data_IF_429493229821
#
_entry.id   IF_429493229821
#
_cell.length_a   1.000
_cell.length_b   1.000
_cell.length_c   1.000
_cell.angle_alpha   90.00
_cell.angle_beta   90.00
_cell.angle_gamma   90.00
#
_symmetry.space_group_name_H-M   'P 1'
#
loop_
_entity.id
_entity.type
_entity.pdbx_description
1 polymer ?
#
# COMPACT_ATOMS: atom_id res chain seq x y z
N UNK A 1 32.60 -5.74 -2.99
CA UNK A 1 34.12 -5.56 -2.99
C UNK A 1 34.19 -4.52 -2.85
N UNK A 2 35.08 -3.71 -1.84
CA UNK A 2 35.16 -2.57 -1.61
C UNK A 2 36.43 -2.04 -2.34
N UNK A 3 37.10 -2.59 -3.12
CA UNK A 3 38.61 -2.25 -4.16
C UNK A 3 38.43 -0.54 -4.32
N UNK A 4 38.00 -0.11 -4.17
CA UNK A 4 37.79 1.80 -3.95
C UNK A 4 36.71 1.83 -4.96
N UNK A 5 35.44 1.20 -5.15
CA UNK A 5 34.50 1.29 -5.79
C UNK A 5 33.38 1.56 -4.83
N UNK A 6 32.84 1.04 -3.65
CA UNK A 6 32.38 1.24 -3.08
C UNK A 6 32.37 1.76 -1.17
N UNK A 7 32.11 3.16 -1.49
CA UNK A 7 32.36 3.92 -0.36
C UNK A 7 30.76 3.82 -0.07
N UNK A 8 30.78 4.33 1.65
CA UNK A 8 29.21 4.50 2.42
C UNK A 8 28.22 5.29 1.37
N UNK A 9 29.35 6.09 1.41
CA UNK A 9 28.04 6.99 0.31
C UNK A 9 27.55 6.74 -0.61
N UNK A 10 28.19 5.47 -1.79
CA UNK A 10 27.16 4.83 -2.78
C UNK A 10 26.09 4.08 -2.00
N UNK A 11 25.84 3.28 -1.04
CA UNK A 11 24.81 2.81 -0.40
C UNK A 11 23.75 3.67 0.41
N UNK A 12 24.26 4.82 1.08
CA UNK A 12 23.58 6.02 1.24
C UNK A 12 22.84 6.59 -0.25
N UNK A 13 23.42 6.67 -1.45
CA UNK A 13 22.62 7.55 -2.17
C UNK A 13 21.83 6.59 -2.54
N UNK A 14 21.90 5.30 -3.01
CA UNK A 14 20.98 4.29 -3.31
C UNK A 14 19.88 4.32 -2.43
N UNK A 15 19.85 4.41 -0.90
CA UNK A 15 18.51 3.97 -0.06
C UNK A 15 17.85 5.66 -0.19
N UNK A 16 19.00 6.79 -0.41
CA UNK A 16 18.16 7.59 -0.59
C UNK A 16 17.34 8.38 -2.02
N UNK A 17 17.88 7.43 -3.12
CA UNK A 17 16.60 7.46 -4.13
C UNK A 17 15.93 6.61 -4.03
N UNK A 18 16.07 5.05 -3.50
CA UNK A 18 14.77 4.61 -3.08
C UNK A 18 13.29 5.50 -2.27
N UNK A 19 13.90 6.09 -1.54
CA UNK A 19 12.99 7.21 -0.35
C UNK A 19 12.67 7.73 -1.55
N UNK A 20 13.16 8.60 -2.55
CA UNK A 20 12.90 9.62 -3.53
C UNK A 20 11.98 9.38 -4.43
N UNK A 21 12.11 8.01 -4.98
CA UNK A 21 10.90 7.36 -5.96
C UNK A 21 9.71 6.96 -5.17
N UNK A 22 9.74 6.36 -3.95
CA UNK A 22 8.54 6.17 -2.95
C UNK A 22 7.80 7.62 -2.63
N UNK A 23 8.49 8.65 -2.62
CA UNK A 23 7.84 10.16 -2.07
C UNK A 23 7.16 10.80 -3.54
N UNK A 24 7.97 10.42 -4.72
CA UNK A 24 7.46 10.66 -5.62
C UNK A 24 6.30 10.03 -6.35
N UNK A 25 6.04 9.02 -6.16
CA UNK A 25 5.04 7.84 -6.17
C UNK A 25 3.37 8.78 -5.49
N UNK A 26 3.42 8.81 -3.88
CA UNK A 26 3.12 8.86 -3.39
C UNK A 26 1.84 10.67 -3.38
N UNK A 27 3.10 11.16 -4.08
CA UNK A 27 2.83 12.84 -4.53
C UNK A 27 2.05 12.62 -5.69
N UNK A 28 2.17 12.03 -7.09
CA UNK A 28 1.88 11.51 -8.25
C UNK A 28 0.65 10.85 -7.75
N UNK A 29 0.05 10.27 -7.27
CA UNK A 29 -0.87 9.30 -6.55
C UNK A 29 -2.23 10.93 -5.74
N UNK A 30 -1.33 11.44 -5.15
CA UNK A 30 -2.29 12.01 -4.41
C UNK A 30 -2.57 13.47 -5.36
N UNK A 31 -2.00 13.81 -6.60
CA UNK A 31 -1.54 15.51 -7.58
C UNK A 31 -3.10 13.99 -8.48
N UNK A 32 -2.91 13.27 -8.83
CA UNK A 32 -4.16 12.42 -9.87
C UNK A 32 -5.21 12.18 -9.36
N UNK A 33 -5.27 12.11 -7.49
CA UNK A 33 -6.62 12.05 -7.10
C UNK A 33 -7.66 13.02 -7.04
N UNK A 34 -6.56 14.18 -6.89
CA UNK A 34 -6.79 15.88 -7.17
C UNK A 34 -7.66 16.30 -8.01
N UNK A 35 -6.70 16.01 -9.17
CA UNK A 35 -7.60 16.04 -10.93
C UNK A 35 -8.64 15.45 -10.98
N UNK A 36 -8.72 14.51 -10.51
CA UNK A 36 -10.03 13.17 -10.98
C UNK A 36 -10.96 14.02 -10.26
N UNK A 37 -10.91 14.50 -8.79
CA UNK A 37 -12.47 15.27 -8.00
C UNK A 37 -12.45 16.57 -9.00
N UNK A 38 -11.33 17.17 -9.93
CA UNK A 38 -11.70 18.26 -9.88
C UNK A 38 -12.25 18.21 -11.50
N UNK A 39 -12.71 17.08 -11.91
CA UNK A 39 -13.24 16.49 -13.40
C UNK A 39 -14.51 16.54 -12.82
N UNK A 40 -14.79 15.71 -11.72
CA UNK A 40 -15.70 15.05 -11.03
C UNK A 40 -16.75 16.22 -10.11
N UNK A 41 -16.05 17.64 -9.70
CA UNK A 41 -16.68 19.22 -10.18
C UNK A 41 -16.93 19.47 -11.39
N UNK A 42 -16.55 19.78 -11.79
CA UNK A 42 -16.55 19.87 -13.47
C UNK A 42 -18.48 19.94 -13.96
N UNK A 43 -17.83 18.37 -13.88
CA UNK A 43 -19.59 17.82 -14.21
C UNK A 43 -20.33 18.29 -13.60
N UNK A 44 -20.35 17.93 -12.07
CA UNK A 44 -21.15 18.60 -11.06
C UNK A 44 -21.72 19.92 -11.25
N UNK A 45 -21.33 20.79 -11.30
CA UNK A 45 -21.02 22.09 -11.90
C UNK A 45 -21.86 21.87 -13.14
N UNK A 46 -21.52 21.43 -13.72
CA UNK A 46 -22.39 21.44 -15.47
C UNK A 46 -23.73 20.79 -15.37
N UNK A 47 -24.10 19.93 -14.53
CA UNK A 47 -25.53 19.39 -14.12
C UNK A 47 -26.19 20.15 -13.53
N UNK A 48 -25.67 21.01 -12.41
CA UNK A 48 -26.27 21.92 -12.07
C UNK A 48 -27.21 22.98 -12.49
N UNK A 49 -26.06 23.47 -13.41
CA UNK A 49 -26.59 24.57 -14.56
C UNK A 49 -27.76 24.36 -14.98
N UNK A 50 -28.06 22.94 -15.58
CA UNK A 50 -29.10 22.56 -16.90
C UNK A 50 -30.30 22.08 -15.87
N UNK A 51 -30.32 22.40 -14.27
CA UNK A 51 -31.01 21.92 -13.50
C UNK A 51 -31.77 23.15 -13.28
N UNK A 52 -30.84 23.79 -12.98
CA UNK A 52 -31.75 25.40 -12.75
C UNK A 52 -32.31 25.84 -14.11
N UNK A 53 -31.90 25.53 -15.48
CA UNK A 53 -32.27 25.90 -17.07
C UNK A 53 -33.75 25.51 -16.76
N UNK A 54 -33.66 24.07 -16.50
CA UNK A 54 -35.09 23.21 -16.75
C UNK A 54 -36.35 23.74 -15.75
N UNK A 55 -35.80 24.15 -14.61
CA UNK A 55 -36.68 24.94 -13.36
C UNK A 55 -37.29 26.19 -13.88
N UNK A 56 -36.89 26.85 -15.16
CA UNK A 56 -36.63 27.91 -15.21
C UNK A 56 -36.57 29.26 -14.20
N UNK A 57 -34.94 29.13 -14.03
CA UNK A 57 -34.42 29.71 -12.77
C UNK A 57 -33.43 30.77 -13.78
N UNK A 58 -32.66 30.06 -14.68
CA UNK A 58 -31.80 30.68 -15.44
C UNK A 58 -32.10 30.38 -16.71
N UNK A 59 -32.22 31.43 -18.10
CA UNK A 59 -32.67 31.90 -19.41
C UNK A 59 -31.43 30.86 -20.07
N UNK A 60 -30.02 30.87 -19.60
CA UNK A 60 -29.08 29.76 -20.56
C UNK A 60 -27.77 29.69 -19.67
N UNK A 61 -27.37 28.25 -19.72
CA UNK A 61 -26.14 27.30 -19.23
C UNK A 61 -24.90 28.70 -19.64
N UNK A 62 -24.09 28.98 -18.78
CA UNK A 62 -22.51 29.67 -19.00
C UNK A 62 -21.82 29.12 -19.34
N UNK A 63 -20.97 29.44 -20.85
CA UNK A 63 -19.82 28.87 -21.16
C UNK A 63 -18.60 28.64 -19.92
N UNK A 64 -18.37 29.67 -19.18
CA UNK A 64 -17.38 29.66 -18.43
C UNK A 64 -18.06 29.49 -16.91
N UNK A 65 -17.11 28.14 -15.57
CA UNK A 65 -17.77 27.48 -14.91
C UNK A 65 -17.51 28.66 -13.83
N UNK A 66 -16.46 29.33 -13.61
CA UNK A 66 -16.36 30.28 -12.47
C UNK A 66 -17.83 31.29 -12.73
N UNK A 67 -18.16 31.80 -13.26
CA UNK A 67 -19.41 32.39 -14.35
C UNK A 67 -20.40 31.73 -13.71
N UNK A 68 -20.98 30.40 -14.26
CA UNK A 68 -21.95 29.48 -13.33
C UNK A 68 -22.02 29.48 -11.97
N UNK A 69 -20.77 28.99 -10.94
CA UNK A 69 -20.98 29.46 -9.79
C UNK A 69 -21.04 30.18 -8.95
N UNK A 70 -20.78 31.40 -9.68
CA UNK A 70 -20.97 33.02 -9.26
C UNK A 70 -22.49 32.76 -9.10
N UNK A 71 -23.12 32.95 -10.24
CA UNK A 71 -24.54 32.90 -10.70
C UNK A 71 -25.23 31.73 -9.65
N UNK A 72 -24.73 30.53 -9.60
CA UNK A 72 -25.29 29.84 -8.80
C UNK A 72 -25.24 29.92 -6.95
N UNK A 73 -24.06 30.50 -6.73
CA UNK A 73 -24.55 30.75 -5.48
C UNK A 73 -25.41 32.10 -4.77
N UNK A 74 -25.29 33.40 -5.99
CA UNK A 74 -26.58 33.91 -6.17
C UNK A 74 -28.00 33.65 -6.24
N UNK A 75 -28.64 32.18 -6.80
CA UNK A 75 -29.54 31.63 -6.98
C UNK A 75 -29.58 31.19 -5.54
N UNK A 76 -28.71 30.21 -5.02
CA UNK A 76 -28.87 30.34 -3.96
C UNK A 76 -29.34 30.64 -2.53
N UNK A 77 -28.91 32.26 -2.73
CA UNK A 77 -29.34 33.17 -1.70
C UNK A 77 -30.40 33.75 -2.12
N UNK A 78 -30.93 34.06 -3.78
CA UNK A 78 -31.98 34.96 -3.86
C UNK A 78 -33.54 34.86 -3.42
N UNK A 79 -34.17 35.95 -2.80
CA UNK A 79 -35.16 35.49 -2.48
C UNK A 79 -36.53 35.20 -3.26
N UNK A 80 -37.28 34.20 -2.84
CA UNK A 80 -38.39 33.57 -3.64
C UNK A 80 -39.07 34.43 -4.52
N UNK A 81 -39.65 35.77 -3.39
CA UNK A 81 -40.48 36.57 -4.31
C UNK A 81 -40.57 37.33 -5.49
N UNK A 82 -39.22 36.90 -6.11
CA UNK A 82 -38.41 37.40 -7.41
C UNK A 82 -39.48 36.78 -8.26
N UNK A 83 -39.73 35.23 -8.06
CA UNK A 83 -40.01 34.61 -9.33
C UNK A 83 -41.47 34.08 -9.30
N UNK A 84 -42.42 34.79 -9.35
CA UNK A 84 -43.90 34.64 -9.51
C UNK A 84 -45.15 35.40 -8.89
N UNK A 85 -45.50 36.50 -9.96
CA UNK A 85 -46.95 37.05 -9.70
C UNK A 85 -48.26 36.58 -9.33
N UNK A 86 -48.14 35.18 -9.69
CA UNK A 86 -49.25 34.14 -9.15
C UNK A 86 -49.39 33.21 -8.06
N UNK A 87 -48.16 33.81 -6.95
CA UNK A 87 -47.86 33.16 -5.92
C UNK A 87 -48.35 32.84 -4.61
N UNK A 88 -49.33 34.04 -4.81
CA UNK A 88 -49.98 34.00 -3.03
C UNK A 88 -51.19 33.65 -3.33
N UNK A 89 -52.31 33.46 -4.23
CA UNK A 89 -53.33 32.38 -3.82
C UNK A 89 -52.93 30.99 -4.07
N UNK A 90 -52.05 30.38 -4.81
CA UNK A 90 -51.31 29.29 -4.70
C UNK A 90 -50.95 29.16 -3.42
N UNK A 91 -49.86 29.79 -2.83
CA UNK A 91 -49.39 30.12 -1.66
C UNK A 91 -50.10 29.87 -0.12
N UNK A 92 -51.21 30.48 0.05
CA UNK A 92 -52.36 29.95 0.81
C UNK A 92 -53.20 28.72 0.47
N UNK A 93 -53.33 27.87 -0.60
CA UNK A 93 -53.60 26.72 -0.51
C UNK A 93 -52.38 25.60 -0.12
N UNK A 94 -51.47 25.48 -0.69
CA UNK A 94 -50.14 24.99 -0.77
C UNK A 94 -49.91 25.04 0.94
N UNK A 95 -49.70 26.01 1.70
CA UNK A 95 -49.54 26.30 3.32
C UNK A 95 -51.03 25.26 4.29
N UNK A 96 -52.14 25.35 3.60
CA UNK A 96 -53.11 25.02 4.30
C UNK A 96 -53.28 23.24 3.75
N UNK A 97 -53.01 22.78 2.41
CA UNK A 97 -52.66 21.06 2.53
C UNK A 97 -51.31 20.68 3.20
N UNK A 98 -50.23 21.89 4.01
CA UNK A 98 -49.17 21.18 4.39
C UNK A 98 -49.69 20.86 5.96
N UNK A 99 -50.34 22.07 6.28
CA UNK A 99 -51.19 21.83 7.57
C UNK A 99 -52.37 21.00 7.94
N UNK A 100 -53.16 20.45 6.81
CA UNK A 100 -54.43 19.85 6.95
C UNK A 100 -53.45 18.44 6.82
N UNK A 101 -52.26 17.87 5.60
CA UNK A 101 -51.72 16.78 5.71
C UNK A 101 -50.99 16.52 6.84
N UNK A 102 -50.51 17.32 7.70
CA UNK A 102 -49.57 17.19 9.28
C UNK A 102 -50.88 16.74 10.22
N UNK A 103 -51.90 17.16 10.37
CA UNK A 103 -53.22 17.39 11.08
C UNK A 103 -53.25 15.51 10.09
N UNK A 104 -53.68 15.18 8.98
CA UNK A 104 -54.60 14.11 9.07
C UNK A 104 -53.31 12.63 9.35
N UNK A 105 -51.95 13.03 9.43
CA UNK A 105 -51.19 12.49 9.69
C UNK A 105 -51.30 11.60 11.17
N UNK A 106 -51.21 12.77 12.34
CA UNK A 106 -51.04 12.76 13.58
C UNK A 106 -52.87 11.64 13.72
N UNK A 107 -53.93 12.20 13.09
CA UNK A 107 -54.95 11.80 13.22
C UNK A 107 -55.01 9.89 13.04
N UNK A 108 -54.38 9.41 11.67
CA UNK A 108 -53.78 8.46 11.25
C UNK A 108 -53.04 7.70 12.29
N UNK A 109 -52.12 7.88 12.73
CA UNK A 109 -50.99 7.65 13.69
C UNK A 109 -51.83 7.07 14.74
N UNK A 110 -52.72 8.15 15.37
CA UNK A 110 -53.71 7.63 16.64
C UNK A 110 -54.41 6.76 15.92
N UNK A 111 -54.61 6.74 14.97
CA UNK A 111 -56.17 5.59 15.02
C UNK A 111 -55.18 4.23 14.43
N UNK A 112 -54.03 4.03 14.10
CA UNK A 112 -53.47 2.75 13.88
C UNK A 112 -52.57 2.58 15.02
N UNK A 113 -52.13 3.23 15.89
CA UNK A 113 -51.70 3.15 17.34
C UNK A 113 -52.91 2.78 18.22
N UNK A 114 -54.00 3.09 18.05
CA UNK A 114 -55.27 2.62 18.50
C UNK A 114 -55.38 1.23 18.35
N UNK A 115 -55.58 0.89 16.95
CA UNK A 115 -56.18 -0.32 16.60
C UNK A 115 -54.89 -1.78 16.75
N UNK A 116 -53.63 -0.98 17.00
CA UNK A 116 -52.85 -2.11 17.51
C UNK A 116 -53.02 -2.16 18.94
N UNK A 117 -53.32 -1.14 19.66
CA UNK A 117 -53.74 -1.43 21.18
C UNK A 117 -55.09 -2.23 21.46
N UNK A 118 -55.84 -2.31 20.70
CA UNK A 118 -57.29 -3.20 20.88
C UNK A 118 -56.88 -4.04 20.15
N UNK A 119 -55.70 -4.93 19.16
CA UNK A 119 -55.51 -6.38 19.00
C UNK A 119 -54.75 -6.80 19.90
N UNK A 120 -53.87 -6.25 20.71
CA UNK A 120 -52.99 -6.44 22.50
C UNK A 120 -54.27 -6.82 22.99
N UNK A 121 -54.67 -5.82 23.33
CA UNK A 121 -56.17 -6.26 24.28
C UNK A 121 -56.70 -7.44 23.85
N UNK A 122 -56.98 -8.05 22.70
CA UNK A 122 -57.68 -9.41 22.25
C UNK A 122 -56.86 -10.01 22.27
N UNK A 123 -55.72 -9.85 22.27
CA UNK A 123 -54.86 -11.37 22.72
C UNK A 123 -54.25 -11.64 23.81
N UNK A 124 -54.74 -10.28 24.67
CA UNK A 124 -54.69 -10.39 26.55
C UNK A 124 -56.09 -11.33 26.55
N UNK A 125 -57.13 -10.89 25.89
CA UNK A 125 -58.00 -12.02 26.23
C UNK A 125 -58.32 -13.10 25.93
N UNK A 126 -57.43 -13.53 25.17
CA UNK A 126 -57.53 -15.09 24.53
C UNK A 126 -56.18 -15.42 25.50
N UNK A 127 -55.30 -15.17 25.74
CA UNK A 127 -54.54 -15.49 26.90
C UNK A 127 -55.06 -15.77 28.67
N UNK A 128 -56.63 -15.14 28.74
CA UNK A 128 -57.39 -15.11 29.70
C UNK A 128 -58.06 -17.10 29.79
N UNK A 129 -58.21 -16.84 28.78
CA UNK A 129 -59.33 -17.83 28.09
C UNK A 129 -58.85 -19.45 28.96
N UNK A 130 -57.08 -19.99 29.15
CA UNK A 130 -57.04 -21.36 29.42
C UNK A 130 -57.23 -21.62 31.18
N UNK A 131 -57.76 -20.36 31.90
CA UNK A 131 -57.53 -19.76 33.22
C UNK A 131 -59.12 -19.93 33.91
N UNK A 132 -60.15 -19.69 32.73
CA UNK A 132 -61.52 -19.71 32.59
C UNK A 132 -61.70 -21.62 32.45
N UNK A 133 -61.23 -21.69 31.41
CA UNK A 133 -61.25 -23.42 31.44
C UNK A 133 -60.38 -24.34 32.57
N UNK A 134 -59.89 -24.03 33.17
CA UNK A 134 -58.87 -24.49 34.73
C UNK A 134 -60.20 -24.19 35.74
N UNK A 135 -60.76 -23.16 35.76
CA UNK A 135 -61.47 -23.58 37.04
C UNK A 135 -62.96 -23.72 36.77
N UNK A 136 -63.37 -24.34 35.64
CA UNK A 136 -64.17 -25.25 35.24
C UNK A 136 -64.39 -26.50 35.31
N UNK A 137 -63.30 -26.81 35.32
CA UNK A 137 -62.38 -28.06 35.29
C UNK A 137 -61.87 -28.33 36.77
N UNK A 138 -61.88 -27.44 37.67
CA UNK A 138 -60.59 -27.57 39.04
C UNK A 138 -61.84 -28.39 39.70
N UNK A 139 -62.80 -28.15 39.90
CA UNK A 139 -64.08 -28.75 40.88
C UNK A 139 -64.05 -29.97 40.78
N UNK A 140 -63.66 -30.49 39.12
CA UNK A 140 -63.62 -32.29 38.92
C UNK A 140 -62.45 -32.77 39.26
N UNK A 141 -61.05 -32.20 39.36
CA UNK A 141 -59.59 -32.81 39.22
C UNK A 141 -59.03 -32.59 40.22
N UNK A 142 -58.95 -31.83 41.37
CA UNK A 142 -58.32 -31.64 42.59
C UNK A 142 -58.98 -31.28 43.76
N UNK A 143 -58.98 -31.76 45.19
CA UNK A 143 -60.00 -30.92 46.22
C UNK A 143 -58.45 -30.62 47.01
N UNK A 144 -58.19 -29.10 47.15
CA UNK A 144 -56.90 -28.62 47.58
C UNK A 144 -57.11 -27.09 47.94
N UNK A 145 -57.93 -26.78 49.36
CA UNK A 145 -58.25 -25.39 49.76
C UNK A 145 -57.54 -24.27 49.07
N UNK A 146 -56.28 -24.36 49.34
CA UNK A 146 -55.20 -22.71 48.88
C UNK A 146 -55.05 -22.67 47.28
N UNK A 147 -55.16 -23.86 46.89
CA UNK A 147 -54.85 -23.90 45.14
C UNK A 147 -56.59 -23.25 44.68
N UNK A 148 -57.42 -23.37 45.26
CA UNK A 148 -59.08 -22.80 44.76
C UNK A 148 -59.06 -21.52 44.82
N UNK A 149 -58.38 -20.77 46.28
CA UNK A 149 -57.67 -19.37 46.45
C UNK A 149 -57.27 -18.41 45.55
N UNK A 150 -55.97 -19.17 45.31
CA UNK A 150 -55.15 -18.64 44.48
C UNK A 150 -56.01 -18.75 42.71
N UNK A 151 -56.49 -19.43 42.42
CA UNK A 151 -56.61 -19.61 41.23
C UNK A 151 -58.43 -18.52 41.01
N UNK A 152 -59.09 -18.00 42.51
CA UNK A 152 -60.32 -17.79 42.18
C UNK A 152 -59.69 -15.89 42.50
N UNK A 153 -58.59 -15.36 43.17
CA UNK A 153 -57.82 -14.46 43.12
C UNK A 153 -57.24 -14.21 42.05
N UNK A 154 -57.26 -15.08 41.06
CA UNK A 154 -56.71 -15.03 39.68
C UNK A 154 -57.86 -14.65 38.61
N UNK A 155 -59.18 -15.06 38.79
CA UNK A 155 -60.20 -14.90 37.98
C UNK A 155 -61.03 -13.80 38.45
N UNK A 156 -61.05 -13.14 39.97
CA UNK A 156 -61.56 -12.22 40.05
C UNK A 156 -60.28 -10.69 39.17
N UNK A 157 -59.56 -10.83 39.67
CA UNK A 157 -58.51 -9.86 39.14
C UNK A 157 -58.88 -9.80 37.33
N UNK A 158 -58.88 -10.93 36.59
CA UNK A 158 -58.92 -11.33 35.20
C UNK A 158 -60.07 -10.72 35.00
N UNK A 159 -61.53 -10.18 35.48
CA UNK A 159 -62.59 -10.26 34.98
C UNK A 159 -62.40 -9.03 35.39
N UNK A 160 -62.52 -8.36 36.25
CA UNK A 160 -61.99 -7.11 36.75
C UNK A 160 -60.70 -6.04 35.36
N UNK A 161 -59.85 -6.77 34.96
CA UNK A 161 -59.46 -6.20 33.82
C UNK A 161 -60.58 -6.48 32.79
N UNK A 162 -60.70 -7.21 32.24
CA UNK A 162 -62.05 -7.20 31.02
C UNK A 162 -63.08 -6.73 31.23
N UNK A 163 -63.67 -6.22 32.82
CA UNK A 163 -64.32 -5.05 32.19
C UNK A 163 -63.98 -3.86 32.14
N UNK A 164 -62.90 -3.47 32.08
CA UNK A 164 -62.26 -2.04 32.56
C UNK A 164 -61.37 -1.87 31.12
N UNK A 165 -61.53 -2.89 30.29
CA UNK A 165 -61.07 -2.50 28.75
C UNK A 165 -62.51 -2.47 27.85
N UNK A 166 -63.42 -3.67 28.30
CA UNK A 166 -64.88 -3.35 27.57
C UNK A 166 -65.25 -1.20 26.97
N UNK A 167 -64.93 -0.46 28.31
CA UNK A 167 -65.73 0.63 28.69
C UNK A 167 -64.64 1.69 28.09
N UNK A 168 -63.41 0.85 27.63
CA UNK A 168 -62.76 1.81 27.19
C UNK A 168 -63.04 2.01 25.49
N UNK A 169 -63.41 0.27 25.19
CA UNK A 169 -63.26 0.27 23.66
C UNK A 169 -65.14 1.38 23.35
N UNK A 170 -65.50 1.98 23.86
CA UNK A 170 -66.87 2.76 23.73
C UNK A 170 -66.50 3.75 23.56
N UNK A 171 -65.25 4.28 23.98
CA UNK A 171 -65.08 6.03 24.11
C UNK A 171 -65.35 6.84 23.03
N UNK A 172 -66.25 7.62 22.95
CA UNK A 172 -67.18 8.51 22.61
C UNK A 172 -65.64 9.69 21.47
N UNK A 173 -64.65 9.89 22.11
CA UNK A 173 -63.47 10.27 21.38
C UNK A 173 -62.61 9.86 20.18
N UNK A 174 -63.28 8.46 20.24
CA UNK A 174 -62.74 7.39 18.97
C UNK A 174 -63.17 7.61 17.63
N UNK A 175 -64.68 7.74 18.15
CA UNK A 175 -65.77 7.77 17.01
C UNK A 175 -65.33 9.45 16.42
N UNK A 176 -65.08 10.63 17.21
CA UNK A 176 -65.21 12.05 16.48
C UNK A 176 -63.94 11.55 15.91
N UNK A 177 -62.36 11.43 16.63
CA UNK A 177 -61.30 11.22 15.80
C UNK A 177 -61.35 10.68 14.50
N UNK A 178 -62.07 9.39 14.51
CA UNK A 178 -61.85 8.93 13.24
C UNK A 178 -63.47 9.18 11.91
N UNK A 179 -63.89 10.28 12.54
CA UNK A 179 -64.83 11.06 11.50
C UNK A 179 -64.11 12.25 11.46
N UNK A 180 -63.34 12.89 12.25
CA UNK A 180 -62.44 14.05 11.52
C UNK A 180 -61.68 13.61 10.78
N UNK A 181 -61.22 12.56 11.42
CA UNK A 181 -60.37 11.71 9.82
C UNK A 181 -60.86 11.71 8.89
N UNK A 182 -62.16 11.04 8.38
CA UNK A 182 -62.87 11.40 7.33
C UNK A 182 -63.15 12.61 6.92
N UNK A 183 -63.57 13.30 7.35
CA UNK A 183 -63.58 14.75 7.02
C UNK A 183 -62.42 15.55 6.80
N UNK A 184 -61.45 15.89 6.82
CA UNK A 184 -59.55 16.08 6.97
C UNK A 184 -59.48 15.38 4.95
N UNK A 185 -59.44 14.12 4.67
CA UNK A 185 -59.37 13.37 3.83
C UNK A 185 -60.76 13.92 2.40
N UNK A 186 -61.46 14.44 2.69
CA UNK A 186 -62.13 15.13 2.02
C UNK A 186 -62.12 16.69 1.59
N UNK A 187 -61.99 17.18 2.99
CA UNK A 187 -60.79 18.96 2.50
C UNK A 187 -59.54 18.49 1.74
N UNK A 188 -59.30 17.60 1.93
CA UNK A 188 -57.69 17.75 1.54
C UNK A 188 -58.00 16.90 -0.03
N UNK A 189 -58.84 16.01 -0.12
CA UNK A 189 -58.98 15.88 -1.61
C UNK A 189 -59.80 16.89 -2.74
N UNK A 190 -60.51 18.25 -2.10
CA UNK A 190 -61.14 18.91 -2.65
C UNK A 190 -59.94 20.07 -3.21
N UNK A 191 -59.06 20.18 -2.05
CA UNK A 191 -58.18 21.14 -2.24
C UNK A 191 -57.13 20.55 -3.22
N UNK A 192 -56.92 19.43 -3.06
CA UNK A 192 -56.10 19.56 -4.54
C UNK A 192 -57.08 19.58 -5.92
N UNK A 193 -57.90 19.05 -6.11
CA UNK A 193 -58.40 19.45 -7.33
C UNK A 193 -58.29 20.99 -7.59
N UNK A 194 -58.42 21.89 -6.92
CA UNK A 194 -58.72 23.60 -6.73
C UNK A 194 -56.85 23.90 -7.29
N UNK A 195 -55.94 23.30 -6.51
CA UNK A 195 -54.44 23.13 -6.85
C UNK A 195 -54.62 22.87 -8.47
N UNK A 196 -54.46 21.64 -8.84
CA UNK A 196 -54.53 20.80 -9.98
C UNK A 196 -55.45 21.72 -11.46
N UNK A 197 -56.55 22.03 -11.07
CA UNK A 197 -56.53 23.22 -11.51
C UNK A 197 -56.10 24.65 -12.00
N UNK A 198 -56.00 25.47 -11.17
CA UNK A 198 -54.80 26.30 -10.96
C UNK A 198 -53.52 25.88 -11.79
N UNK A 199 -52.72 24.73 -11.41
CA UNK A 199 -51.58 24.26 -12.17
C UNK A 199 -51.81 23.96 -13.40
N UNK A 200 -52.88 23.57 -14.08
CA UNK A 200 -53.08 23.02 -15.36
C UNK A 200 -53.18 24.47 -16.14
N UNK A 201 -53.43 25.66 -15.90
CA UNK A 201 -53.27 26.82 -16.43
C UNK A 201 -52.33 27.22 -16.47
N UNK A 202 -51.71 27.15 -15.65
CA UNK A 202 -50.18 27.81 -15.80
C UNK A 202 -49.05 26.63 -16.10
N UNK A 203 -48.87 26.02 -17.66
CA UNK A 203 -48.10 25.44 -18.47
C UNK A 203 -46.62 26.64 -18.43
N UNK A 204 -45.68 26.47 -17.28
CA UNK A 204 -44.20 26.89 -17.69
C UNK A 204 -43.74 27.14 -16.33
N UNK A 205 -44.42 27.03 -15.26
CA UNK A 205 -43.63 27.63 -13.96
C UNK A 205 -43.02 26.66 -13.25
N UNK A 206 -41.85 25.93 -12.41
CA UNK A 206 -41.98 24.94 -11.26
C UNK A 206 -42.23 25.87 -10.12
N UNK A 207 -42.36 24.63 -9.46
CA UNK A 207 -43.67 24.75 -8.40
C UNK A 207 -42.84 25.38 -7.30
N UNK A 208 -42.89 26.66 -6.59
CA UNK A 208 -42.37 26.95 -5.08
C UNK A 208 -41.06 25.91 -4.54
N UNK A 209 -41.97 24.66 -4.36
CA UNK A 209 -41.38 23.57 -3.37
C UNK A 209 -40.26 22.77 -4.15
N UNK A 210 -40.28 23.05 -5.71
CA UNK A 210 -39.37 22.39 -6.41
C UNK A 210 -37.95 23.43 -6.24
N UNK A 211 -38.64 24.41 -6.47
CA UNK A 211 -37.07 25.96 -6.40
C UNK A 211 -36.42 25.41 -5.55
N UNK A 212 -37.10 25.54 -4.02
CA UNK A 212 -37.11 25.39 -2.69
C UNK A 212 -35.71 23.99 -2.71
N UNK A 213 -36.47 22.88 -2.85
CA UNK A 213 -34.99 21.43 -3.02
C UNK A 213 -34.01 21.67 -3.79
N UNK A 214 -33.91 22.26 -4.79
CA UNK A 214 -33.17 23.24 -5.92
C UNK A 214 -32.42 23.77 -5.24
N UNK A 215 -32.47 25.11 -4.37
CA UNK A 215 -32.26 25.80 -3.64
C UNK A 215 -30.87 25.53 -2.19
N UNK A 216 -31.69 24.42 -1.70
CA UNK A 216 -31.58 23.64 -0.30
C UNK A 216 -30.06 22.42 -0.87
N UNK A 217 -30.02 22.20 -1.90
CA UNK A 217 -29.56 21.12 -3.16
C UNK A 217 -28.28 21.89 -3.07
N UNK A 218 -28.21 23.08 -3.61
CA UNK A 218 -26.87 24.28 -4.31
C UNK A 218 -26.44 24.71 -3.26
N UNK A 219 -26.95 24.56 -2.18
CA UNK A 219 -26.08 25.32 -0.79
C UNK A 219 -25.51 24.70 -0.24
N UNK A 220 -25.60 23.48 -0.29
CA UNK A 220 -24.62 22.23 0.26
C UNK A 220 -24.07 21.61 -0.72
N UNK A 221 -23.77 21.86 -2.00
CA UNK A 221 -23.19 21.56 -2.67
C UNK A 221 -22.10 22.79 -2.97
N UNK A 222 -22.66 24.04 -2.97
CA UNK A 222 -21.33 25.08 -3.08
C UNK A 222 -20.74 25.61 -1.88
N UNK A 223 -21.25 24.93 -0.97
CA UNK A 223 -20.75 25.04 0.80
C UNK A 223 -19.61 24.20 0.67
N UNK A 224 -19.81 22.69 0.04
CA UNK A 224 -18.88 21.52 0.00
C UNK A 224 -17.51 21.83 -1.28
N UNK A 225 -17.91 22.93 -1.93
CA UNK A 225 -17.22 22.96 -3.20
C UNK A 225 -16.14 24.75 -2.57
N UNK A 226 -16.93 25.48 -1.70
CA UNK A 226 -16.03 26.57 -1.39
C UNK A 226 -14.88 26.43 -0.71
N UNK A 227 -14.72 25.13 0.06
CA UNK A 227 -13.71 25.24 1.13
C UNK A 227 -12.44 24.57 0.41
N UNK A 228 -12.08 24.10 -0.79
CA UNK A 228 -11.22 23.22 -1.52
C UNK A 228 -10.83 23.82 -2.74
N UNK A 229 -11.05 25.33 -3.04
CA UNK A 229 -10.74 25.94 -3.96
C UNK A 229 -9.02 26.51 -4.84
N UNK A 230 -8.66 26.81 -3.37
CA UNK A 230 -7.31 26.28 -3.37
C UNK A 230 -6.39 25.76 -4.13
N UNK A 231 -6.07 25.03 -4.93
CA UNK A 231 -5.63 24.26 -5.78
C UNK A 231 -4.04 23.82 -5.33
N UNK A 232 -3.62 22.81 -4.44
CA UNK A 232 -2.39 22.29 -4.38
C UNK A 232 -1.88 21.59 -5.33
N UNK A 233 -1.17 23.04 -5.99
CA UNK A 233 -0.27 22.04 -6.92
C UNK A 233 1.09 21.74 -6.58
N UNK A 234 1.08 20.33 -6.92
CA UNK A 234 1.90 19.36 -6.83
C UNK A 234 3.29 19.39 -8.05
N UNK A 235 2.98 20.61 -8.74
CA UNK A 235 4.14 20.12 -9.95
C UNK A 235 5.35 21.00 -9.91
N UNK A 236 5.51 22.04 -9.16
CA UNK A 236 6.80 22.43 -8.71
C UNK A 236 7.65 21.43 -7.78
N UNK A 237 6.85 20.69 -6.55
CA UNK A 237 7.37 19.48 -5.64
C UNK A 237 7.54 18.09 -6.57
N UNK A 238 6.93 17.92 -7.57
CA UNK A 238 7.49 16.74 -8.55
C UNK A 238 8.40 17.32 -9.37
N UNK A 239 8.53 18.56 -9.79
CA UNK A 239 9.83 19.05 -10.78
C UNK A 239 11.28 18.79 -9.55
N UNK A 240 10.75 19.12 -8.17
CA UNK A 240 12.22 19.46 -7.62
C UNK A 240 12.77 17.82 -7.29
N UNK A 241 11.89 16.92 -7.01
CA UNK A 241 11.68 15.45 -6.58
C UNK A 241 12.31 14.95 -7.41
N UNK A 242 12.13 15.02 -9.50
CA UNK A 242 12.45 14.63 -10.40
C UNK A 242 13.86 14.98 -10.34
N UNK A 243 14.20 15.96 -10.26
CA UNK A 243 15.91 16.93 -10.20
C UNK A 243 16.79 16.47 -9.46
N UNK A 244 15.87 16.29 -8.03
CA UNK A 244 17.30 15.45 -7.34
C UNK A 244 17.01 14.04 -7.29
N UNK A 245 16.40 12.65 -8.26
CA UNK A 245 16.23 11.81 -8.63
C UNK A 245 16.99 11.66 -9.85
N UNK A 246 17.05 12.68 -10.43
CA UNK A 246 18.18 12.21 -12.00
C UNK A 246 19.27 12.77 -11.69
N UNK A 247 19.60 13.34 -10.76
CA UNK A 247 21.11 13.86 -9.84
C UNK A 247 21.80 12.65 -9.50
N UNK A 248 20.79 11.87 -8.42
CA UNK A 248 21.35 10.92 -7.99
C UNK A 248 21.71 9.54 -9.15
N UNK A 249 20.33 10.01 -9.83
CA UNK A 249 20.46 8.24 -11.03
C UNK A 249 21.89 8.63 -11.40
N UNK A 250 22.26 9.43 -11.96
CA UNK A 250 23.31 10.13 -12.83
C UNK A 250 24.69 9.35 -11.68
N UNK A 251 24.85 9.86 -10.66
CA UNK A 251 25.98 9.45 -9.68
C UNK A 251 25.87 7.25 -9.39
N UNK A 252 24.80 7.25 -9.27
CA UNK A 252 24.65 5.80 -9.20
C UNK A 252 25.02 5.16 -10.94
N UNK A 253 24.67 5.53 -12.02
CA UNK A 253 25.53 4.86 -13.15
C UNK A 253 26.84 5.23 -12.63
N UNK A 254 27.75 6.07 -12.57
CA UNK A 254 28.83 6.58 -12.40
C UNK A 254 29.60 5.48 -11.34
N UNK A 255 29.00 4.92 -10.25
CA UNK A 255 29.68 4.14 -9.46
C UNK A 255 29.27 2.50 -10.03
N UNK A 256 28.61 2.33 -10.60
CA UNK A 256 28.30 1.01 -11.34
C UNK A 256 29.44 0.81 -12.68
N UNK A 257 29.99 2.02 -13.49
CA UNK A 257 30.88 2.00 -14.47
C UNK A 257 32.19 1.69 -13.64
N UNK A 258 32.35 2.63 -12.48
CA UNK A 258 33.28 2.50 -12.31
C UNK A 258 33.66 0.82 -11.26
N UNK A 259 32.39 -0.10 -11.02
CA UNK A 259 32.32 -1.27 -10.29
C UNK A 259 32.75 -2.06 -11.85
N UNK A 260 32.31 -2.17 -12.61
CA UNK A 260 32.53 -2.73 -14.11
C UNK A 260 34.01 -2.61 -14.74
N UNK A 261 34.26 -1.32 -14.33
CA UNK A 261 35.73 -1.07 -14.60
C UNK A 261 36.85 -1.85 -13.73
N UNK A 262 36.68 -1.99 -12.86
CA UNK A 262 37.66 -2.49 -12.10
C UNK A 262 37.43 -3.87 -11.81
N UNK A 263 36.08 -4.75 -11.93
CA UNK A 263 36.09 -5.80 -12.22
C UNK A 263 36.45 -6.76 -13.45
N UNK A 264 36.47 -5.97 -14.24
CA UNK A 264 37.17 -5.74 -15.52
C UNK A 264 38.38 -6.13 -15.50
N UNK A 265 39.40 -5.53 -14.78
CA UNK A 265 40.85 -4.88 -14.26
C UNK A 265 40.76 -6.59 -13.78
N UNK A 266 39.88 -6.75 -12.42
CA UNK A 266 40.29 -8.10 -12.01
C UNK A 266 40.07 -9.45 -12.25
N UNK A 267 39.10 -9.71 -13.24
CA UNK A 267 39.46 -10.53 -14.29
C UNK A 267 40.63 -10.58 -15.29
N UNK A 268 40.97 -9.45 -15.56
CA UNK A 268 41.96 -9.52 -16.65
C UNK A 268 43.54 -10.16 -15.63
N UNK A 269 43.60 -9.46 -14.42
CA UNK A 269 44.85 -9.62 -13.78
C UNK A 269 44.96 -11.46 -13.03
N UNK A 270 43.37 -11.82 -13.35
CA UNK A 270 43.16 -13.04 -12.76
C UNK A 270 43.74 -14.19 -13.45
N UNK A 271 42.92 -13.53 -15.35
CA UNK A 271 43.53 -14.80 -16.58
C UNK A 271 45.01 -14.39 -16.59
N UNK A 272 45.86 -13.02 -16.46
CA UNK A 272 46.85 -13.35 -16.93
C UNK A 272 47.78 -14.27 -15.88
N UNK A 273 47.69 -14.27 -14.38
CA UNK A 273 48.27 -15.07 -13.24
C UNK A 273 47.65 -16.51 -14.13
N UNK A 274 46.19 -16.97 -14.23
CA UNK A 274 46.47 -18.33 -14.91
C UNK A 274 46.96 -18.87 -15.81
N UNK A 275 47.30 -17.97 -16.65
CA UNK A 275 48.15 -18.15 -18.27
C UNK A 275 48.93 -18.58 -17.83
N UNK A 276 49.93 -18.52 -16.71
CA UNK A 276 51.30 -18.98 -16.60
C UNK A 276 51.50 -20.21 -15.55
N UNK A 277 50.26 -20.09 -14.55
CA UNK A 277 49.72 -21.41 -13.42
C UNK A 277 49.70 -22.58 -14.79
N UNK A 278 48.94 -22.51 -15.83
CA UNK A 278 48.01 -23.28 -16.61
C UNK A 278 47.35 -24.14 -16.14
N UNK A 279 45.51 -23.93 -15.69
CA UNK A 279 44.55 -24.88 -15.48
C UNK A 279 44.52 -26.29 -16.25
N UNK A 280 45.05 -27.27 -15.82
CA UNK A 280 45.07 -28.62 -16.24
C UNK A 280 43.62 -28.97 -16.55
N UNK A 281 43.28 -29.57 -18.03
CA UNK A 281 42.36 -29.62 -18.36
C UNK A 281 41.30 -28.20 -18.59
N UNK A 282 41.78 -27.06 -18.19
CA UNK A 282 40.89 -25.34 -18.91
C UNK A 282 41.94 -24.95 -19.55
N UNK A 283 42.36 -25.35 -20.06
CA UNK A 283 43.83 -24.36 -20.72
C UNK A 283 43.53 -23.43 -21.72
N UNK A 284 42.60 -23.57 -22.27
CA UNK A 284 41.69 -22.54 -23.42
C UNK A 284 40.49 -21.50 -22.10
N UNK A 285 40.17 -22.00 -20.86
CA UNK A 285 39.34 -20.71 -20.15
C UNK A 285 39.48 -19.73 -19.95
N UNK A 286 38.45 -19.51 -19.54
CA UNK A 286 38.82 -17.51 -19.03
C UNK A 286 37.75 -17.21 -17.78
N UNK A 287 38.72 -17.10 -16.99
CA UNK A 287 38.10 -17.27 -15.00
C UNK A 287 37.32 -15.44 -15.28
N UNK A 288 36.68 -15.92 -15.16
CA UNK A 288 35.33 -14.70 -14.55
C UNK A 288 35.01 -14.79 -12.80
N UNK A 289 35.47 -13.96 -12.08
CA UNK A 289 34.89 -13.88 -10.63
C UNK A 289 33.79 -13.27 -11.01
N UNK A 290 32.68 -13.96 -10.00
CA UNK A 290 30.97 -13.56 -9.82
C UNK A 290 31.26 -12.80 -8.24
N UNK A 291 31.02 -11.75 -8.24
CA UNK A 291 30.92 -11.21 -6.88
C UNK A 291 29.66 -11.77 -5.91
N UNK A 292 28.64 -11.70 -6.79
CA UNK A 292 27.81 -12.21 -5.92
C UNK A 292 27.50 -13.79 -5.43
N UNK A 293 28.36 -14.42 -5.56
CA UNK A 293 28.74 -15.99 -5.46
C UNK A 293 30.31 -16.20 -4.59
N UNK A 294 30.89 -15.19 -5.08
CA UNK A 294 32.26 -15.03 -4.41
C UNK A 294 32.88 -16.01 -4.97
N UNK A 295 32.81 -16.40 -5.88
CA UNK A 295 33.40 -17.90 -6.85
C UNK A 295 33.94 -17.25 -8.30
N UNK A 296 35.43 -18.10 -8.54
CA UNK A 296 35.88 -17.98 -10.24
C UNK A 296 35.31 -18.83 -10.56
N UNK A 297 34.20 -19.04 -11.86
CA UNK A 297 34.12 -19.95 -12.86
C UNK A 297 34.83 -19.37 -13.87
N UNK A 298 35.12 -20.67 -14.90
CA UNK A 298 35.50 -21.03 -16.17
C UNK A 298 34.61 -20.71 -17.15
N UNK A 299 35.01 -19.79 -17.65
CA UNK A 299 34.34 -19.91 -19.09
C UNK A 299 35.16 -20.51 -20.50
N UNK A 300 33.56 -22.09 -20.93
CA UNK A 300 34.53 -22.78 -21.91
C UNK A 300 34.10 -22.26 -23.20
N UNK A 301 34.67 -22.80 -24.04
CA UNK A 301 34.21 -22.81 -25.44
C UNK A 301 34.40 -21.45 -26.22
N UNK A 302 34.27 -20.34 -25.90
CA UNK A 302 33.91 -19.20 -26.51
C UNK A 302 33.16 -19.04 -26.00
N UNK A 303 32.16 -19.23 -24.53
CA UNK A 303 31.42 -18.58 -23.93
C UNK A 303 30.04 -19.57 -23.90
N UNK A 304 30.01 -21.05 -24.46
CA UNK A 304 29.43 -21.87 -24.32
C UNK A 304 28.59 -22.61 -23.32
N UNK A 305 29.87 -22.81 -22.25
CA UNK A 305 29.55 -23.38 -21.44
C UNK A 305 30.35 -22.49 -20.23
N UNK A 306 29.91 -22.99 -19.23
CA UNK A 306 30.43 -22.36 -18.05
C UNK A 306 30.79 -23.72 -16.61
N UNK A 307 32.25 -23.55 -16.08
CA UNK A 307 32.09 -24.68 -15.45
C UNK A 307 32.65 -23.98 -14.50
N UNK A 308 31.28 -24.19 -13.06
CA UNK A 308 31.52 -23.91 -11.71
C UNK A 308 32.55 -24.01 -10.72
N UNK A 309 33.24 -22.74 -9.95
CA UNK A 309 34.46 -23.14 -9.10
C UNK A 309 34.35 -24.34 -8.38
N UNK A 310 33.30 -24.51 -7.88
CA UNK A 310 32.76 -25.82 -7.17
C UNK A 310 33.44 -27.44 -8.08
N UNK A 311 33.34 -27.18 -8.99
CA UNK A 311 32.80 -28.80 -10.15
C UNK A 311 34.03 -28.97 -10.87
N UNK A 312 35.23 -27.76 -10.78
CA UNK A 312 36.59 -27.50 -11.43
C UNK A 312 37.14 -28.80 -10.77
N UNK A 313 37.40 -29.78 -11.16
CA UNK A 313 38.48 -30.87 -10.91
C UNK A 313 40.27 -30.55 -10.60
N UNK A 314 40.62 -31.04 -10.02
CA UNK A 314 42.16 -31.40 -9.30
C UNK A 314 42.22 -30.30 -8.02
N UNK A 315 42.64 -30.58 -7.03
CA UNK A 315 43.26 -29.61 -5.51
C UNK A 315 44.52 -28.59 -6.47
N UNK A 316 44.95 -28.92 -7.24
CA UNK A 316 45.92 -27.89 -7.98
C UNK A 316 45.68 -26.93 -8.54
N UNK A 317 44.09 -27.05 -9.22
CA UNK A 317 43.66 -26.08 -10.11
C UNK A 317 43.14 -25.11 -9.03
N UNK A 318 42.29 -25.65 -7.93
CA UNK A 318 42.12 -24.87 -6.79
C UNK A 318 42.97 -24.14 -6.19
N UNK A 319 44.40 -24.69 -5.85
CA UNK A 319 45.26 -23.60 -5.47
C UNK A 319 45.81 -22.77 -6.57
N UNK A 320 45.44 -23.00 -7.43
CA UNK A 320 45.98 -21.82 -8.95
C UNK A 320 45.14 -20.94 -8.92
N UNK A 321 44.10 -21.17 -8.78
CA UNK A 321 42.85 -20.06 -8.66
C UNK A 321 42.75 -19.22 -7.84
N UNK A 322 43.11 -19.91 -6.65
CA UNK A 322 42.97 -18.76 -5.57
C UNK A 322 44.33 -18.06 -5.68
N UNK A 323 45.72 -18.78 -6.06
CA UNK A 323 46.89 -17.72 -5.85
C UNK A 323 46.71 -16.77 -6.85
N UNK A 324 45.89 -16.88 -8.27
CA UNK A 324 45.55 -15.77 -9.13
C UNK A 324 44.72 -14.49 -8.54
N UNK A 325 43.74 -14.89 -7.69
CA UNK A 325 42.63 -14.14 -7.27
C UNK A 325 43.30 -13.51 -5.98
N UNK A 326 44.01 -13.56 -5.09
CA UNK A 326 44.86 -13.33 -4.16
C UNK A 326 45.84 -12.31 -4.52
N UNK A 327 46.56 -12.52 -5.61
CA UNK A 327 47.82 -11.65 -6.15
C UNK A 327 46.96 -10.89 -7.13
N UNK A 328 45.93 -10.83 -8.43
CA UNK A 328 45.39 -10.16 -8.89
C UNK A 328 44.18 -8.92 -7.50
N UNK A 329 44.00 -9.19 -6.83
CA UNK A 329 43.33 -8.69 -6.09
C UNK A 329 44.18 -7.62 -5.49
N UNK A 330 45.23 -7.72 -5.19
CA UNK A 330 46.34 -7.12 -4.23
C UNK A 330 47.07 -6.35 -5.56
N UNK A 331 46.94 -6.90 -6.39
CA UNK A 331 47.96 -5.82 -7.85
C UNK A 331 46.48 -4.45 -7.94
N UNK A 332 44.98 -5.39 -7.90
CA UNK A 332 44.19 -3.83 -8.71
C UNK A 332 44.29 -3.41 -7.16
N UNK A 333 44.31 -3.59 -5.59
CA UNK A 333 44.02 -2.58 -4.85
C UNK A 333 45.30 -1.80 -4.32
N UNK A 334 46.13 -2.42 -5.21
CA UNK A 334 47.12 -1.14 -4.78
C UNK A 334 47.04 -0.23 -5.95
N UNK A 335 46.62 -1.12 -7.05
CA UNK A 335 46.43 0.31 -8.37
C UNK A 335 45.41 1.46 -7.81
N UNK A 336 44.19 0.96 -7.05
CA UNK A 336 43.51 1.78 -6.84
C UNK A 336 43.81 2.67 -5.49
N UNK A 337 44.66 2.10 -4.89
CA UNK A 337 45.32 3.02 -3.48
C UNK A 337 44.57 2.36 -2.30
N UNK A 338 44.06 1.14 -2.54
CA UNK A 338 43.08 0.61 -0.96
C UNK A 338 43.78 1.07 0.04
N UNK A 339 43.83 2.03 0.91
CA UNK A 339 44.26 2.17 2.21
C UNK A 339 44.27 1.13 2.93
N UNK A 340 43.40 0.42 3.33
CA UNK A 340 42.90 -1.27 4.12
C UNK A 340 43.72 -2.44 3.44
N UNK A 341 44.49 -2.45 2.07
CA UNK A 341 44.60 -3.63 1.69
C UNK A 341 46.30 -3.89 2.20
N UNK A 342 46.14 -5.11 3.02
CA UNK A 342 47.91 -5.64 4.08
C UNK A 342 49.07 -5.03 2.68
N UNK A 343 49.90 -5.22 2.99
CA UNK A 343 51.14 -5.34 2.16
C UNK A 343 52.10 -6.36 2.38
N UNK A 344 51.43 -8.14 3.03
CA UNK A 344 51.54 -8.87 2.86
C UNK A 344 50.43 -9.98 2.85
N UNK A 345 50.81 -11.02 2.33
CA UNK A 345 50.41 -12.31 2.28
C UNK A 345 50.77 -13.89 3.24
N UNK A 346 49.86 -14.20 3.63
CA UNK A 346 50.69 -15.82 4.04
C UNK A 346 49.94 -16.62 3.27
N UNK A 347 50.94 -17.78 2.71
CA UNK A 347 50.30 -18.92 2.55
C UNK A 347 50.72 -20.10 3.58
N UNK A 348 49.83 -21.22 4.03
CA UNK A 348 49.93 -22.18 4.64
C UNK A 348 49.92 -23.07 3.29
N UNK A 349 51.25 -24.29 3.75
CA UNK A 349 50.98 -25.47 3.05
C UNK A 349 50.50 -25.69 1.52
N UNK A 350 51.13 -24.23 0.87
CA UNK A 350 50.74 -25.01 -0.57
C UNK A 350 51.28 -25.76 -1.62
N UNK A 351 51.97 -26.62 -0.56
CA UNK A 351 52.12 -27.75 -1.55
C UNK A 351 51.18 -29.04 -1.47
N UNK A 352 50.67 -28.95 -0.74
CA UNK A 352 49.46 -29.92 0.04
C UNK A 352 48.63 -30.96 -0.85
N UNK A 353 47.92 -30.27 -2.52
CA UNK A 353 47.69 -30.52 -3.42
C UNK A 353 48.47 -31.56 -4.08
N UNK A 354 49.61 -31.62 -3.75
CA UNK A 354 51.24 -32.87 -4.26
C UNK A 354 51.42 -33.30 -3.27
N UNK A 355 51.68 -34.76 -3.91
CA UNK A 355 52.40 -35.84 -3.41
C UNK A 355 53.65 -35.66 -3.43
N UNK A 356 54.31 -34.51 -4.00
CA UNK A 356 55.75 -34.94 -4.52
C UNK A 356 56.68 -36.00 -5.05
N UNK A 357 55.82 -36.85 -4.93
CA UNK A 357 55.74 -38.37 -5.51
C UNK A 357 56.02 -38.50 -6.86
N UNK A 358 55.44 -37.58 -7.65
CA UNK A 358 55.44 -37.58 -9.07
C UNK A 358 56.20 -36.12 -9.76
N UNK A 359 56.64 -36.80 -10.89
CA UNK A 359 57.21 -34.97 -12.19
C UNK A 359 55.74 -34.46 -12.20
N UNK A 360 54.73 -34.29 -12.58
CA UNK A 360 53.90 -33.28 -12.94
C UNK A 360 53.17 -32.81 -11.66
N UNK A 361 53.07 -33.24 -10.61
CA UNK A 361 52.76 -32.56 -8.97
C UNK A 361 54.57 -31.53 -9.36
N UNK A 362 55.13 -32.46 -8.74
CA UNK A 362 56.59 -30.96 -8.91
C UNK A 362 56.70 -30.33 -9.68
N UNK A 363 56.81 -30.45 -10.80
CA UNK A 363 56.46 -29.33 -11.98
C UNK A 363 54.75 -28.39 -11.78
N UNK A 364 54.25 -28.81 -11.11
CA UNK A 364 52.99 -27.81 -10.78
C UNK A 364 53.30 -26.69 -9.61
N UNK A 365 54.01 -27.79 -8.36
CA UNK A 365 54.50 -26.64 -7.73
C UNK A 365 55.26 -25.58 -7.90
N UNK A 366 56.48 -26.07 -9.11
CA UNK A 366 57.39 -25.43 -9.61
C UNK A 366 56.54 -23.74 -10.02
N UNK A 367 55.75 -24.05 -11.18
CA UNK A 367 55.15 -23.21 -11.30
C UNK A 367 54.09 -22.06 -10.46
N UNK A 368 53.78 -22.45 -9.30
CA UNK A 368 53.13 -21.93 -8.85
C UNK A 368 54.24 -20.97 -7.53
N UNK A 369 55.57 -21.64 -7.48
CA UNK A 369 56.61 -20.42 -6.89
C UNK A 369 57.43 -19.78 -7.42
N UNK A 370 57.27 -20.00 -9.16
CA UNK A 370 57.49 -19.12 -10.19
C UNK A 370 56.60 -17.92 -10.11
N UNK A 371 55.44 -18.40 -9.94
CA UNK A 371 54.07 -16.94 -10.43
C UNK A 371 54.40 -16.35 -8.82
N UNK A 372 54.84 -16.54 -7.85
CA UNK A 372 54.92 -15.93 -6.36
C UNK A 372 56.04 -15.26 -6.76
N UNK A 373 57.22 -15.36 -6.91
CA UNK A 373 58.56 -15.33 -7.34
C UNK A 373 58.75 -13.60 -8.27
N UNK A 374 58.13 -13.83 -9.47
CA UNK A 374 57.03 -12.58 -10.30
C UNK A 374 56.12 -11.79 -9.63
N UNK A 375 55.28 -12.55 -9.09
CA UNK A 375 54.31 -11.31 -8.52
C UNK A 375 54.83 -10.42 -7.23
N UNK A 376 56.02 -11.45 -6.34
CA UNK A 376 56.82 -9.98 -5.74
C UNK A 376 57.92 -9.41 -6.37
N UNK A 377 58.23 -9.69 -7.66
CA UNK A 377 58.87 -8.54 -8.27
C UNK A 377 58.03 -7.88 -8.89
N UNK A 378 57.19 -7.72 -9.20
CA UNK A 378 56.31 -6.53 -9.89
C UNK A 378 55.82 -6.17 -9.04
N UNK A 379 55.26 -6.38 -7.79
CA UNK A 379 54.79 -5.57 -6.95
C UNK A 379 55.99 -4.65 -6.01
N UNK A 380 57.29 -4.70 -6.13
CA UNK A 380 58.16 -3.70 -6.04
C UNK A 380 57.87 -2.74 -6.53
N UNK A 381 57.43 -2.07 -7.73
CA UNK A 381 57.15 -0.78 -8.44
C UNK A 381 55.62 -0.24 -7.87
N UNK A 382 55.14 -1.10 -7.18
CA UNK A 382 53.68 -0.77 -6.32
C UNK A 382 53.89 -0.84 -4.77
N UNK A 383 55.02 -0.36 -3.95
CA UNK A 383 55.16 -0.38 -3.22
C UNK A 383 55.66 -1.40 -2.23
N UNK A 384 55.58 -2.53 -2.95
CA UNK A 384 56.71 -3.66 -2.28
C UNK A 384 54.97 -5.04 -1.67
N UNK A 385 55.66 -6.01 -1.98
CA UNK A 385 54.67 -6.89 -1.06
C UNK A 385 55.61 -7.77 -0.55
N UNK A 386 55.16 -8.53 1.11
CA UNK A 386 55.37 -9.67 1.61
C UNK A 386 55.17 -10.75 1.60
N UNK A 387 55.34 -11.74 0.84
CA UNK A 387 54.42 -12.99 1.07
C UNK A 387 55.43 -14.20 1.77
N UNK A 388 54.74 -14.51 3.27
CA UNK A 388 55.21 -15.43 3.90
C UNK A 388 54.35 -16.65 3.54
N UNK A 389 55.23 -17.70 3.20
CA UNK A 389 54.76 -19.29 2.89
C UNK A 389 55.26 -20.23 4.54
N UNK A 390 54.17 -20.70 4.85
CA UNK A 390 54.93 -22.02 5.59
C UNK A 390 54.63 -23.73 4.81
N UNK A 391 55.73 -23.60 4.97
CA UNK A 391 55.68 -25.34 4.04
C UNK A 391 57.12 -25.88 4.46
N UNK A 392 56.71 -27.61 4.06
CA UNK A 392 57.81 -28.10 4.25
C UNK A 392 59.09 -28.48 3.19
N UNK A 393 59.10 -27.24 1.86
CA UNK A 393 59.44 -27.50 0.87
C UNK A 393 61.15 -27.47 1.08
N UNK A 394 61.96 -28.44 0.76
CA UNK A 394 63.70 -28.07 1.56
C UNK A 394 63.80 -26.84 0.74
N UNK A 395 65.15 -26.54 1.23
CA UNK A 395 66.00 -25.19 0.88
C UNK A 395 66.50 -25.55 -0.72
N UNK A 396 67.20 -26.14 -1.07
CA UNK A 396 67.73 -26.53 -2.42
C UNK A 396 66.71 -26.53 -3.61
N UNK A 397 65.11 -26.35 -3.51
CA UNK A 397 64.10 -26.83 -4.30
C UNK A 397 63.90 -25.72 -4.85
N UNK A 398 63.51 -24.54 -4.05
CA UNK A 398 63.64 -23.04 -4.95
C UNK A 398 65.30 -22.21 -4.70
N UNK A 399 66.16 -22.84 -4.55
CA UNK A 399 67.87 -22.24 -4.98
C UNK A 399 67.89 -22.86 -6.54
N UNK A 400 67.74 -24.67 -6.79
CA UNK A 400 67.60 -24.80 -8.08
C UNK A 400 66.66 -24.58 -9.16
N UNK A 401 65.84 -23.48 -8.57
CA UNK A 401 64.21 -23.06 -9.67
C UNK A 401 65.13 -21.22 -9.50
N UNK A 402 66.04 -20.61 -9.00
CA UNK A 402 66.86 -19.58 -8.90
C UNK A 402 65.66 -18.59 -8.56
N UNK A 403 65.34 -18.70 -7.57
CA UNK A 403 63.75 -18.33 -6.79
C UNK A 403 64.99 -17.16 -6.68
N UNK A 404 64.48 -15.45 -6.75
CA UNK A 404 65.38 -14.72 -5.89
C UNK A 404 64.89 -14.06 -5.12
N UNK A 405 63.57 -14.07 -5.17
CA UNK A 405 62.65 -12.85 -4.04
C UNK A 405 62.45 -14.27 -2.84
N UNK A 406 63.36 -15.57 -3.05
CA UNK A 406 62.44 -16.31 -1.74
C UNK A 406 64.00 -16.37 -0.10
N UNK A 407 63.47 -16.06 0.67
CA UNK A 407 64.59 -16.28 1.62
C UNK A 407 63.85 -17.34 2.93
N UNK A 408 65.01 -18.00 3.37
CA UNK A 408 64.57 -18.78 5.04
C UNK A 408 64.85 -18.21 5.54
N UNK A 409 63.40 -18.18 6.09
CA UNK A 409 63.12 -17.32 7.61
C UNK A 409 63.65 -17.96 9.42
N UNK A 410 63.64 -18.96 8.94
CA UNK A 410 63.68 -19.89 10.07
C UNK A 410 63.38 -21.69 9.69
N UNK A 411 64.34 -22.35 10.17
CA UNK A 411 64.45 -23.77 10.21
C UNK A 411 63.95 -24.27 11.81
N UNK A 412 63.48 -24.16 12.40
CA UNK A 412 63.83 -24.70 13.95
C UNK A 412 62.20 -24.69 14.10
N UNK A 413 61.58 -24.72 13.07
CA UNK A 413 59.25 -24.95 13.82
C UNK A 413 59.51 -26.36 13.95
N UNK A 414 60.54 -26.84 13.84
CA UNK A 414 60.40 -28.70 13.79
C UNK A 414 61.18 -28.89 14.93
N UNK A 415 60.72 -30.04 16.16
CA UNK A 415 60.32 -30.34 17.12
C UNK A 415 60.51 -29.48 18.33
N UNK A 416 59.02 -28.73 18.28
CA UNK A 416 58.35 -28.81 19.41
C UNK A 416 58.61 -27.09 19.85
N UNK A 417 59.10 -26.41 19.11
CA UNK A 417 59.42 -24.91 19.19
C UNK A 417 58.28 -24.33 18.66
N UNK A 418 56.91 -24.17 19.27
CA UNK A 418 56.09 -23.36 18.87
C UNK A 418 56.28 -21.85 19.16
N UNK A 419 55.61 -21.07 18.10
CA UNK A 419 55.21 -19.51 18.87
C UNK A 419 54.59 -19.16 19.65
N UNK A 420 53.72 -19.95 20.46
CA UNK A 420 52.80 -19.39 21.91
C UNK A 420 53.60 -20.30 22.76
N UNK A 421 53.85 -19.48 23.46
CA UNK A 421 54.37 -20.55 25.53
C UNK A 421 52.98 -19.94 25.58
#
# INVERSE_FOLDING_TARGET
>A
MALGIVDAKGAIVSERLDKLKSERQSIERRSNLVEKKRLEFQEDVVSLEEEAVSLGILEKTSDDIQSALNILEEVSKSPIDQFGNIGEKIKVFELRELELSRKLRKFRNFNEGYKEYQSVIKESDDSIRPVKYLLDKYREILPGTKTFEVLYALEDELTSAKESWKKRNDSLLLVDISGQTKALEAELAELRVKITKLNGLSKGLASPKEIYRYQGKLGVKVELYSDKATPLDYSEKLSEINNKISQLNGIVQDMDSKREFVMGKLNEKINEHLSRLKLKGYEKSQAIFLESEKAINLILDEGRSVEKMVDIGSASNYLYIHLAYFMALHEVARGNRVPWMPSFLVFDQVSTPYTLENSDDILSLDLALNELDIFVERMKEKGGIQIIIMEHIPESHWVNLKLDNFKLVDKELINGYGLIN
#
